data_IF_225283008693
#
_entry.id   IF_225283008693
#
_cell.length_a   1.000
_cell.length_b   1.000
_cell.length_c   1.000
_cell.angle_alpha   90.00
_cell.angle_beta   90.00
_cell.angle_gamma   90.00
#
_symmetry.space_group_name_H-M   'P 1'
#
loop_
_entity.id
_entity.type
_entity.pdbx_description
1 polymer ?
#
# COMPACT_ATOMS: atom_id res chain seq x y z
N UNK A 1 4.85 18.84 -7.71
CA UNK A 1 5.43 19.31 -8.86
C UNK A 1 5.03 18.49 -9.73
N UNK A 2 4.80 18.55 -11.24
CA UNK A 2 4.52 18.19 -12.91
C UNK A 2 5.94 17.61 -13.09
N UNK A 3 5.60 16.14 -13.40
CA UNK A 3 6.52 15.08 -13.88
C UNK A 3 7.16 15.87 -15.48
N UNK A 4 8.23 15.63 -15.20
CA UNK A 4 9.56 15.50 -16.16
C UNK A 4 9.30 14.70 -17.58
N UNK A 5 9.45 15.22 -19.15
CA UNK A 5 9.65 14.42 -19.81
C UNK A 5 10.51 12.92 -19.56
N UNK A 6 11.77 13.44 -18.90
CA UNK A 6 13.01 13.02 -19.00
C UNK A 6 13.13 12.12 -18.06
N UNK A 7 12.13 12.77 -16.65
CA UNK A 7 12.23 11.64 -15.51
C UNK A 7 11.27 10.53 -15.53
N UNK A 8 10.10 10.64 -17.13
CA UNK A 8 9.49 9.57 -17.00
C UNK A 8 10.23 8.47 -17.71
N UNK A 9 10.91 9.52 -18.40
CA UNK A 9 11.57 7.80 -19.33
C UNK A 9 12.43 7.60 -19.37
N UNK A 10 13.20 7.79 -17.55
CA UNK A 10 14.46 7.46 -16.76
C UNK A 10 13.80 6.34 -15.69
N UNK A 11 12.24 6.77 -15.57
CA UNK A 11 11.60 5.86 -14.69
C UNK A 11 11.45 4.17 -15.46
N UNK A 12 10.65 4.87 -16.76
CA UNK A 12 10.43 3.91 -17.45
C UNK A 12 11.77 2.69 -17.75
N UNK A 13 12.57 3.26 -18.28
CA UNK A 13 14.10 2.90 -18.48
C UNK A 13 14.09 2.44 -20.06
N UNK A 14 14.83 2.14 -20.39
CA UNK A 14 15.20 1.95 -22.51
C UNK A 14 14.51 1.26 -23.06
N UNK A 15 13.60 0.20 -22.80
CA UNK A 15 12.83 -0.89 -23.45
C UNK A 15 11.28 -0.90 -22.87
N UNK A 16 10.62 0.48 -22.67
CA UNK A 16 9.66 0.46 -21.87
C UNK A 16 8.39 0.31 -22.91
N UNK A 17 8.44 0.03 -24.36
CA UNK A 17 7.68 -0.18 -25.16
C UNK A 17 6.69 0.66 -25.15
N UNK A 18 6.42 1.68 -25.45
CA UNK A 18 5.46 2.50 -25.20
C UNK A 18 5.62 3.71 -26.35
N UNK A 19 4.71 3.75 -27.08
CA UNK A 19 4.49 4.65 -28.92
C UNK A 19 4.64 5.91 -28.03
N UNK A 20 4.60 7.25 -28.97
CA UNK A 20 5.09 8.51 -28.58
C UNK A 20 3.78 8.97 -27.73
N UNK A 21 2.10 9.00 -28.56
CA UNK A 21 1.00 9.05 -27.70
C UNK A 21 1.35 8.23 -26.70
N UNK A 22 1.63 6.96 -26.39
CA UNK A 22 1.42 6.62 -25.00
C UNK A 22 2.04 7.46 -23.77
N UNK A 23 3.48 7.73 -24.23
CA UNK A 23 4.19 8.86 -23.42
C UNK A 23 3.57 10.02 -23.26
N UNK A 24 3.15 10.48 -23.78
CA UNK A 24 2.27 11.83 -23.71
C UNK A 24 1.25 11.60 -22.77
N UNK A 25 0.24 10.38 -22.86
CA UNK A 25 -0.77 10.34 -22.11
C UNK A 25 -0.22 9.87 -20.80
N UNK A 26 0.77 9.15 -20.62
CA UNK A 26 1.13 8.82 -19.49
C UNK A 26 1.85 9.99 -18.82
N UNK A 27 2.35 10.57 -19.26
CA UNK A 27 3.08 12.20 -19.00
C UNK A 27 1.90 12.80 -18.10
N UNK A 28 0.78 13.23 -18.56
CA UNK A 28 -0.24 14.03 -18.52
C UNK A 28 -1.07 13.17 -17.39
N UNK A 29 -1.02 11.81 -17.28
CA UNK A 29 -1.47 10.95 -16.38
C UNK A 29 -0.47 11.56 -14.94
N UNK A 30 0.68 11.11 -15.08
CA UNK A 30 1.69 11.44 -14.38
C UNK A 30 1.22 12.85 -12.82
N UNK A 31 0.85 14.02 -13.84
CA UNK A 31 0.82 14.95 -13.38
C UNK A 31 -0.27 14.79 -12.29
N UNK A 32 -1.89 14.80 -12.80
CA UNK A 32 -3.27 13.85 -12.07
C UNK A 32 -2.89 12.90 -10.93
N UNK A 33 -1.77 12.07 -11.08
CA UNK A 33 -1.62 11.41 -10.23
C UNK A 33 -0.95 11.54 -8.89
N UNK A 34 0.17 12.67 -9.38
CA UNK A 34 1.00 13.48 -8.48
C UNK A 34 -0.04 14.54 -7.29
N UNK A 35 -0.83 14.83 -7.91
CA UNK A 35 -1.66 15.57 -7.45
C UNK A 35 -2.97 14.79 -6.77
N UNK A 36 -2.84 13.91 -7.41
CA UNK A 36 -4.67 13.22 -6.24
C UNK A 36 -3.79 12.63 -4.71
N UNK A 37 -2.97 12.27 -4.59
CA UNK A 37 -1.63 11.81 -3.83
C UNK A 37 -1.12 12.69 -3.05
N UNK A 38 -1.01 14.25 -3.34
CA UNK A 38 -0.69 14.83 -2.21
C UNK A 38 0.26 15.06 -1.75
N UNK A 39 1.11 14.34 -2.63
CA UNK A 39 2.76 14.32 -1.86
C UNK A 39 3.31 12.67 -1.79
N UNK A 40 2.33 11.79 -1.67
CA UNK A 40 2.73 10.35 -1.12
C UNK A 40 3.22 10.01 -2.32
N UNK A 41 5.10 10.04 -2.47
CA UNK A 41 5.73 9.19 -3.43
C UNK A 41 5.29 8.00 -3.70
N UNK A 42 5.03 7.01 -2.71
CA UNK A 42 5.26 5.66 -2.83
C UNK A 42 3.27 5.82 -3.31
N UNK A 43 2.40 6.22 -3.04
CA UNK A 43 1.64 5.99 -3.67
C UNK A 43 1.26 6.36 -4.94
N UNK A 44 1.87 7.81 -5.24
CA UNK A 44 1.55 8.14 -6.70
C UNK A 44 2.74 7.34 -7.72
N UNK A 45 3.89 6.68 -6.83
CA UNK A 45 4.38 5.75 -7.97
C UNK A 45 3.83 4.73 -8.37
N UNK A 46 2.95 4.24 -7.12
CA UNK A 46 1.97 3.05 -7.42
C UNK A 46 0.80 2.76 -8.56
N UNK A 47 0.60 4.28 -8.33
CA UNK A 47 -0.90 4.97 -9.44
C UNK A 47 0.24 4.82 -10.70
N UNK A 48 1.32 5.58 -11.02
CA UNK A 48 1.88 5.56 -12.27
C UNK A 48 2.43 4.57 -12.78
N UNK A 49 2.79 3.04 -11.96
CA UNK A 49 2.87 1.95 -12.42
C UNK A 49 1.63 1.32 -12.90
N UNK A 50 0.39 1.91 -12.06
CA UNK A 50 -1.05 1.09 -12.91
C UNK A 50 -1.41 1.65 -13.89
N UNK A 51 -0.90 3.16 -14.05
CA UNK A 51 -1.30 3.35 -15.54
C UNK A 51 -0.24 3.06 -16.62
N UNK A 52 0.66 2.55 -16.51
CA UNK A 52 1.91 2.19 -17.12
C UNK A 52 1.29 0.80 -17.38
N UNK A 53 0.74 -0.07 -16.86
CA UNK A 53 0.84 -1.16 -17.15
C UNK A 53 -0.84 -1.55 -17.33
N UNK A 54 -1.97 -0.31 -17.79
CA UNK A 54 -2.94 -0.42 -18.41
C UNK A 54 -2.97 0.00 -19.95
N UNK A 55 -1.90 0.19 -19.98
CA UNK A 55 -1.41 0.86 -21.55
C UNK A 55 -0.38 -0.42 -22.42
N UNK A 56 -0.27 -1.53 -21.34
CA UNK A 56 0.59 -2.52 -21.99
C UNK A 56 -0.31 -3.78 -21.60
N UNK A 57 -1.03 -4.14 -20.86
CA UNK A 57 -2.00 -4.98 -20.15
C UNK A 57 -3.23 -4.78 -20.63
N UNK A 58 -3.85 -6.47 -20.61
CA UNK A 58 -5.98 -6.52 -20.73
C UNK A 58 -5.74 -5.54 -19.34
N UNK A 59 -6.84 -4.60 -19.06
CA UNK A 59 -7.13 -4.01 -18.21
C UNK A 59 -7.97 -4.72 -17.15
N UNK A 60 -8.55 -6.35 -17.84
CA UNK A 60 -9.30 -6.87 -16.18
C UNK A 60 -8.36 -7.69 -15.70
N UNK A 61 -7.17 -7.79 -16.50
CA UNK A 61 -6.09 -8.84 -16.03
C UNK A 61 -5.36 -7.99 -14.72
N UNK A 62 -5.23 -6.72 -15.23
CA UNK A 62 -4.62 -5.66 -14.16
C UNK A 62 -5.45 -5.41 -12.79
N UNK A 63 -6.87 -5.25 -13.40
CA UNK A 63 -7.85 -4.98 -12.22
C UNK A 63 -7.88 -6.52 -11.35
N UNK A 64 -7.75 -7.48 -11.79
CA UNK A 64 -7.99 -8.64 -11.21
C UNK A 64 -6.91 -8.64 -10.33
N UNK A 65 -5.56 -8.76 -11.05
CA UNK A 65 -4.34 -9.14 -9.92
C UNK A 65 -4.47 -7.62 -8.91
N UNK A 66 -4.75 -6.76 -9.28
CA UNK A 66 -5.38 -5.62 -7.88
C UNK A 66 -5.63 -6.05 -6.66
N UNK A 67 -6.89 -6.39 -7.09
CA UNK A 67 -7.88 -7.28 -6.38
C UNK A 67 -7.24 -8.56 -5.58
N UNK A 68 -6.65 -9.02 -5.82
CA UNK A 68 -6.19 -10.24 -5.39
C UNK A 68 -4.62 -10.05 -4.23
N UNK A 69 -4.29 -8.98 -4.72
CA UNK A 69 -2.85 -8.37 -4.14
C UNK A 69 -3.28 -7.72 -2.58
N UNK A 70 -4.70 -6.94 -2.83
CA UNK A 70 -5.46 -6.27 -2.04
C UNK A 70 -6.40 -7.35 -0.83
N UNK A 71 -6.91 -8.75 -1.71
CA UNK A 71 -7.27 -9.34 -0.51
C UNK A 71 -6.18 -10.69 -0.11
N UNK A 72 -5.20 -10.76 -0.46
CA UNK A 72 -4.00 -11.14 0.51
C UNK A 72 -3.11 -10.36 1.25
N UNK A 73 -3.22 -8.81 1.01
CA UNK A 73 -2.85 -7.97 2.10
C UNK A 73 -3.92 -7.99 3.14
N UNK A 74 -5.23 -8.05 3.01
CA UNK A 74 -6.14 -8.38 3.89
C UNK A 74 -5.90 -9.52 5.29
N UNK A 75 -5.90 -10.53 4.17
CA UNK A 75 -5.67 -11.87 4.95
C UNK A 75 -4.39 -11.66 5.76
N UNK A 76 -3.29 -11.52 5.64
CA UNK A 76 -2.07 -11.21 6.36
C UNK A 76 -1.95 -9.96 7.34
N UNK A 77 -3.04 -9.00 7.25
CA UNK A 77 -3.01 -7.82 7.97
C UNK A 77 -4.25 -8.72 9.58
N UNK A 78 -5.53 -9.55 9.05
CA UNK A 78 -6.30 -9.99 9.67
C UNK A 78 -5.34 -11.44 10.42
N UNK A 79 -4.85 -12.10 10.04
CA UNK A 79 -3.56 -13.44 10.60
C UNK A 79 -2.43 -12.22 11.49
N UNK A 80 -1.82 -11.63 11.49
CA UNK A 80 -1.00 -10.40 12.51
C UNK A 80 -1.88 -10.18 13.36
N UNK A 81 -3.09 -9.46 13.24
CA UNK A 81 -4.14 -8.78 14.28
C UNK A 81 -4.32 -10.38 14.93
N UNK A 82 -4.76 -11.56 15.21
CA UNK A 82 -5.11 -12.62 15.65
C UNK A 82 -3.89 -12.82 16.34
N UNK A 83 -2.82 -12.90 15.93
CA UNK A 83 -1.32 -13.41 16.62
C UNK A 83 -1.08 -12.43 17.68
N UNK A 84 -1.48 -11.07 17.53
CA UNK A 84 -1.17 -9.91 18.54
C UNK A 84 -2.02 -9.84 19.51
N UNK A 85 -3.42 -9.98 19.18
CA UNK A 85 -4.38 -10.62 20.19
C UNK A 85 -4.03 -11.96 21.26
N UNK A 86 -3.41 -12.39 20.53
CA UNK A 86 -3.21 -14.40 21.47
C UNK A 86 -1.65 -13.70 22.18
N UNK A 87 -1.48 -12.76 21.69
CA UNK A 87 -0.15 -12.11 22.40
C UNK A 87 -0.05 -11.38 23.76
N UNK A 88 -1.05 -10.66 23.09
CA UNK A 88 -1.54 -10.01 24.51
C UNK A 88 -2.35 -10.37 25.89
N UNK A 89 -3.34 -11.51 25.31
CA UNK A 89 -4.08 -12.33 26.20
C UNK A 89 -2.60 -12.84 27.18
N UNK A 90 -1.89 -13.59 26.82
CA UNK A 90 -0.92 -14.43 27.44
C UNK A 90 0.44 -13.92 28.21
N UNK A 91 0.57 -12.69 27.51
CA UNK A 91 1.62 -12.03 28.17
C UNK A 91 1.44 -11.27 29.20
N UNK A 92 0.14 -10.24 29.32
CA UNK A 92 -0.35 -9.50 29.87
C UNK A 92 -0.65 -10.54 31.36
N UNK A 93 -1.49 -11.42 30.87
CA UNK A 93 -2.23 -12.15 32.26
C UNK A 93 -1.14 -13.06 33.04
N UNK A 94 0.39 -13.31 32.51
CA UNK A 94 1.42 -13.65 33.20
C UNK A 94 2.25 -12.55 33.54
N UNK A 95 1.83 -11.53 33.49
CA UNK A 95 2.48 -9.99 34.17
C UNK A 95 3.74 -9.64 33.66
N UNK A 96 4.18 -10.39 32.18
CA UNK A 96 5.30 -9.79 31.36
C UNK A 96 5.43 -8.60 31.03
N UNK A 97 3.73 -7.94 30.49
CA UNK A 97 3.37 -6.96 30.06
C UNK A 97 2.02 -6.33 30.82
N UNK A 98 2.16 -4.66 30.52
CA UNK A 98 1.50 -3.96 30.52
C UNK A 98 0.59 -3.50 29.66
N UNK A 99 -0.89 -3.43 29.76
CA UNK A 99 -1.93 -3.05 28.98
C UNK A 99 -1.26 -1.80 27.73
N UNK A 100 -0.62 -0.99 28.67
CA UNK A 100 -0.18 0.31 27.65
C UNK A 100 1.14 -0.02 27.10
N UNK A 101 1.78 -0.56 27.82
CA UNK A 101 3.28 -1.01 27.41
C UNK A 101 3.12 -2.24 26.01
N UNK A 102 2.10 -3.16 25.80
CA UNK A 102 1.94 -3.84 25.00
C UNK A 102 1.16 -3.17 24.01
N UNK A 103 0.21 -2.41 24.19
CA UNK A 103 -0.10 -1.43 23.12
C UNK A 103 0.85 -0.35 22.13
N UNK A 104 1.43 0.29 22.83
CA UNK A 104 2.58 1.10 21.71
C UNK A 104 3.49 0.26 21.14
N UNK A 105 3.80 -1.27 21.45
CA UNK A 105 4.62 -1.86 20.93
C UNK A 105 3.73 -2.77 19.83
N UNK A 106 2.57 -2.85 19.68
CA UNK A 106 1.69 -3.58 18.99
C UNK A 106 1.79 -2.55 17.79
N UNK A 107 1.73 -0.97 17.97
CA UNK A 107 1.30 -0.10 17.38
C UNK A 107 -0.17 0.09 17.48
N UNK A 108 -1.05 0.08 18.42
CA UNK A 108 -2.37 -0.47 18.37
C UNK A 108 -2.82 0.75 19.93
N UNK A 109 -4.52 1.28 19.90
CA UNK A 109 -4.43 1.43 20.99
C UNK A 109 -4.71 0.83 22.25
N UNK A 110 -4.48 1.65 23.29
CA UNK A 110 -5.20 0.49 24.32
C UNK A 110 -6.44 -0.11 24.46
N UNK A 111 -7.52 0.83 24.06
CA UNK A 111 -9.08 0.16 24.04
C UNK A 111 -8.95 -1.15 23.49
N UNK A 112 -7.96 -1.36 22.33
CA UNK A 112 -7.99 -2.48 21.36
C UNK A 112 -7.73 -3.61 22.17
N UNK A 113 -6.43 -3.36 23.16
CA UNK A 113 -5.74 -4.37 23.62
C UNK A 113 -6.91 -4.65 24.90
N UNK A 114 -7.38 -3.59 25.78
CA UNK A 114 -8.56 -4.14 26.83
C UNK A 114 -10.04 -4.99 26.07
N UNK A 115 -9.95 -4.66 24.77
CA UNK A 115 -11.36 -5.68 24.25
C UNK A 115 -10.77 -6.98 24.02
N UNK A 116 -9.01 -7.28 23.54
CA UNK A 116 -8.94 -8.60 23.24
C UNK A 116 -8.72 -9.22 24.67
N UNK A 117 -9.00 -8.36 25.53
CA UNK A 117 -8.58 -9.02 26.98
C UNK A 117 -10.02 -9.35 27.58
N UNK A 118 -11.22 -8.55 26.80
CA UNK A 118 -12.36 -8.90 27.60
C UNK A 118 -13.00 -7.87 28.59
N UNK A 119 -12.36 -6.74 28.53
CA UNK A 119 -12.49 -5.58 29.59
C UNK A 119 -12.59 -4.39 29.12
#
# INVERSE_FOLDING_TARGET
>A
MSMQRYELEAWLGDDHGLAEDQLEELLAQADGINARFDGDQERAREGLNVAYRLMRECPTAVVADLAQRRDAARAAELDALAGLQQAAITLIERGDATESGFARQAGVDRMTVRKWLGK
#
